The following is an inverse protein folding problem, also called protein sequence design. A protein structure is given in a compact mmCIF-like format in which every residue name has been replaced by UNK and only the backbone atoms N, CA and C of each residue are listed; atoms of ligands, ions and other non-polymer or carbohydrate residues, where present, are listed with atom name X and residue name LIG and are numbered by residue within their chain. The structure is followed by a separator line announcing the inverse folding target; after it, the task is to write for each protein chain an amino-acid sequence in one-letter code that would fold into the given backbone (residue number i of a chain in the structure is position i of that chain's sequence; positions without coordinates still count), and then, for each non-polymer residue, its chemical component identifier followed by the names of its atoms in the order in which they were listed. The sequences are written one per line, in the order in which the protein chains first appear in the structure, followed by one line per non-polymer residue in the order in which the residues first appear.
data_IF_235310866722
#
_entry.id   IF_235310866722
#
_cell.length_a   1.000
_cell.length_b   1.000
_cell.length_c   1.000
_cell.angle_alpha   90.00
_cell.angle_beta   90.00
_cell.angle_gamma   90.00
#
_symmetry.space_group_name_H-M   'P 1'
#
loop_
_entity.id
_entity.type
_entity.pdbx_description
1 polymer ?
#
# COMPACT_ATOMS: atom_id res chain seq x y z
N UNK A 1 -16.77 -28.35 1.17
CA UNK A 1 -15.47 -28.89 -0.07
C UNK A 1 -14.37 -28.07 1.56
N UNK A 2 -13.32 -29.00 1.21
CA UNK A 2 -12.22 -28.53 1.84
C UNK A 2 -11.40 -27.65 0.97
N UNK A 3 -11.11 -26.57 0.71
CA UNK A 3 -10.29 -25.43 -0.26
C UNK A 3 -8.74 -26.21 0.82
N UNK A 4 -8.07 -26.63 -0.67
CA UNK A 4 -6.70 -27.12 -0.53
C UNK A 4 -6.06 -25.87 0.32
N UNK A 5 -5.53 -26.02 1.47
CA UNK A 5 -5.18 -24.63 1.91
C UNK A 5 -3.85 -24.46 1.84
N UNK A 6 -2.87 -25.39 0.74
CA UNK A 6 -1.90 -24.89 0.46
C UNK A 6 -1.47 -24.48 -0.90
N UNK A 7 -2.32 -23.88 -1.73
CA UNK A 7 -2.41 -23.26 -3.32
C UNK A 7 -2.84 -21.77 -2.73
N UNK A 8 -2.78 -21.29 -1.68
CA UNK A 8 -3.00 -20.07 -1.41
C UNK A 8 -1.87 -19.09 -1.48
N UNK A 9 -1.71 -18.70 -2.40
CA UNK A 9 -0.36 -17.25 -2.38
C UNK A 9 -0.79 -15.94 -0.98
N UNK A 10 -2.00 -15.39 -1.16
CA UNK A 10 -2.19 -14.69 0.30
C UNK A 10 -2.96 -15.34 0.64
N UNK A 11 -3.81 -15.20 2.13
CA UNK A 11 -4.01 -15.74 3.36
C UNK A 11 -4.49 -14.50 4.18
N UNK A 12 -5.64 -14.00 4.89
CA UNK A 12 -6.17 -13.28 5.16
C UNK A 12 -6.95 -13.95 6.12
N UNK A 13 -6.60 -13.88 7.71
CA UNK A 13 -7.72 -14.37 8.64
C UNK A 13 -8.21 -13.73 9.71
N UNK A 14 -9.64 -13.21 9.48
CA UNK A 14 -9.95 -11.91 10.56
C UNK A 14 -8.93 -10.88 11.09
N UNK A 15 -8.50 -10.13 9.53
CA UNK A 15 -7.70 -9.28 10.06
C UNK A 15 -8.83 -7.81 10.65
N UNK A 16 -8.49 -7.09 11.46
CA UNK A 16 -8.64 -5.81 11.75
C UNK A 16 -7.69 -5.00 11.85
N UNK A 17 -7.79 -3.32 11.39
CA UNK A 17 -7.25 -2.32 11.38
C UNK A 17 -7.45 -1.49 11.98
N UNK A 18 -7.02 -0.22 13.10
CA UNK A 18 -7.38 0.57 13.60
C UNK A 18 -6.52 1.42 13.83
N UNK A 19 -7.57 2.89 13.54
CA UNK A 19 -6.44 4.32 13.38
C UNK A 19 -6.78 4.90 14.45
N UNK A 20 -5.68 5.65 15.09
CA UNK A 20 -6.33 6.25 16.64
C UNK A 20 -5.69 7.57 15.96
N UNK A 21 -7.00 8.46 15.94
CA UNK A 21 -7.87 9.67 15.34
C UNK A 21 -6.82 10.86 17.13
N UNK A 22 -5.88 11.27 16.60
CA UNK A 22 -5.57 12.60 17.88
C UNK A 22 -6.26 14.15 17.11
N UNK A 23 -7.12 14.42 17.58
CA UNK A 23 -8.02 15.52 17.11
C UNK A 23 -6.73 17.05 17.89
N UNK A 24 -6.26 17.24 17.23
CA UNK A 24 -5.54 18.65 17.59
C UNK A 24 -6.38 19.73 17.66
N UNK A 25 -7.05 19.88 19.20
CA UNK A 25 -7.53 20.87 18.73
C UNK A 25 -7.12 21.93 18.85
N UNK A 26 -7.38 23.43 18.37
CA UNK A 26 -6.87 24.37 17.87
C UNK A 26 -6.86 25.36 19.11
N UNK A 27 -5.84 25.68 19.23
CA UNK A 27 -5.37 26.41 20.74
C UNK A 27 -6.24 27.29 21.31
N UNK A 28 -7.38 27.93 20.28
CA UNK A 28 -8.22 29.16 21.01
C UNK A 28 -9.43 27.94 21.75
N UNK A 29 -9.82 27.23 21.76
CA UNK A 29 -10.52 26.74 22.84
C UNK A 29 -9.93 25.93 24.56
N UNK A 30 -8.87 26.41 24.60
CA UNK A 30 -8.31 26.18 25.88
C UNK A 30 -8.65 26.90 26.73
N UNK A 31 -8.58 28.42 26.41
CA UNK A 31 -8.35 29.71 26.66
C UNK A 31 -10.05 29.96 27.49
N UNK A 32 -10.81 29.46 27.10
CA UNK A 32 -12.06 29.48 27.98
C UNK A 32 -12.87 28.39 29.03
N UNK A 33 -11.81 27.12 29.18
CA UNK A 33 -12.39 26.55 30.74
C UNK A 33 -11.01 26.19 31.33
N UNK A 34 -10.80 27.52 31.95
CA UNK A 34 -9.46 27.03 33.28
C UNK A 34 -10.44 26.58 34.59
N UNK A 35 -9.80 25.57 34.85
CA UNK A 35 -10.43 25.40 36.23
C UNK A 35 -11.29 23.94 36.06
N UNK A 36 -10.79 22.63 35.53
CA UNK A 36 -11.21 21.47 36.39
C UNK A 36 -10.27 20.49 35.67
N UNK A 37 -9.24 20.07 36.29
CA UNK A 37 -8.62 18.93 35.54
C UNK A 37 -9.33 17.88 35.38
N UNK A 38 -9.01 17.34 34.38
CA UNK A 38 -9.33 16.43 33.72
C UNK A 38 -8.57 16.25 31.80
N UNK A 39 -7.69 16.08 31.84
CA UNK A 39 -7.34 15.99 30.36
C UNK A 39 -7.69 14.25 29.77
N UNK A 40 -8.38 14.47 29.61
CA UNK A 40 -9.00 13.32 28.67
C UNK A 40 -8.40 13.75 27.15
N UNK A 41 -7.02 13.48 26.77
CA UNK A 41 -7.49 13.53 25.54
C UNK A 41 -8.56 12.79 24.56
N UNK A 42 -9.46 13.27 24.21
CA UNK A 42 -10.35 11.63 23.27
C UNK A 42 -9.88 12.07 21.96
N UNK A 43 -8.82 10.11 22.05
CA UNK A 43 -8.17 9.98 21.47
C UNK A 43 -9.79 9.08 20.18
N UNK A 44 -9.88 9.05 19.26
CA UNK A 44 -11.02 9.04 18.87
C UNK A 44 -10.33 7.45 18.10
N UNK A 45 -10.83 6.20 18.08
CA UNK A 45 -10.82 4.81 17.52
C UNK A 45 -11.02 5.07 16.31
N UNK A 46 -10.41 5.07 14.95
CA UNK A 46 -11.47 4.54 14.02
C UNK A 46 -11.04 3.13 13.29
N UNK A 47 -12.04 1.91 13.01
CA UNK A 47 -11.87 0.89 12.48
C UNK A 47 -11.70 0.70 10.94
N UNK A 48 -11.03 0.66 10.62
CA UNK A 48 -11.07 1.14 8.79
C UNK A 48 -11.10 -0.58 8.24
N UNK A 49 -10.53 -1.12 9.26
CA UNK A 49 -10.93 -3.07 9.13
C UNK A 49 -11.49 -3.69 10.10
N UNK A 50 -12.78 -4.41 9.80
CA UNK A 50 -13.08 -5.46 10.70
C UNK A 50 -13.40 -7.23 10.11
N UNK A 51 -12.75 -7.79 11.26
CA UNK A 51 -12.36 -9.30 10.69
C UNK A 51 -12.61 -9.46 9.33
N UNK A 52 -11.86 -9.38 8.26
CA UNK A 52 -11.69 -9.47 7.06
C UNK A 52 -10.97 -10.66 6.58
N UNK A 53 -11.44 -11.39 6.19
CA UNK A 53 -11.01 -13.24 5.97
C UNK A 53 -11.09 -13.28 3.68
N UNK A 54 -9.62 -13.24 3.49
CA UNK A 54 -10.01 -13.73 2.13
C UNK A 54 -8.69 -14.63 1.77
N UNK A 55 -8.75 -15.06 1.05
CA UNK A 55 -7.75 -16.33 0.38
C UNK A 55 -7.59 -15.72 -1.05
N UNK A 56 -6.83 -15.82 -1.38
CA UNK A 56 -6.18 -15.72 -3.40
C UNK A 56 -5.58 -16.73 -3.57
N UNK A 57 -5.65 -17.50 -4.58
CA UNK A 57 -4.57 -18.49 -5.00
C UNK A 57 -3.62 -18.07 -6.37
N UNK A 58 -2.90 -19.33 -6.66
CA UNK A 58 -2.11 -18.56 -7.21
C UNK A 58 -2.87 -18.37 -8.97
N UNK A 59 -2.58 -17.75 -9.33
CA UNK A 59 -3.06 -17.23 -10.94
C UNK A 59 -4.43 -16.41 -10.83
N UNK A 60 -5.25 -16.36 -9.66
CA UNK A 60 -6.29 -15.63 -9.18
C UNK A 60 -5.99 -14.16 -9.32
N UNK A 61 -6.96 -13.52 -10.25
CA UNK A 61 -7.09 -12.28 -10.20
C UNK A 61 -8.43 -11.28 -9.14
N UNK A 62 -8.35 -11.01 -8.35
CA UNK A 62 -9.41 -10.24 -7.34
C UNK A 62 -9.22 -8.78 -7.59
N UNK A 63 -10.27 -8.18 -7.59
CA UNK A 63 -11.05 -6.60 -7.46
C UNK A 63 -11.89 -6.79 -6.20
N UNK A 64 -11.09 -5.90 -5.78
CA UNK A 64 -11.86 -4.56 -4.42
C UNK A 64 -12.64 -3.78 -4.95
N UNK A 65 -13.96 -4.03 -4.69
CA UNK A 65 -14.90 -2.58 -5.19
C UNK A 65 -15.32 -2.12 -3.87
N UNK A 66 -15.54 -0.51 -4.07
CA UNK A 66 -16.03 -0.13 -2.75
C UNK A 66 -15.81 1.35 -2.78
N UNK A 67 -17.21 1.96 -1.84
CA UNK A 67 -16.58 3.53 -1.65
C UNK A 67 -15.37 4.37 -1.36
N UNK A 68 -14.72 5.16 -1.65
CA UNK A 68 -13.82 5.80 -0.81
C UNK A 68 -14.32 6.09 0.51
N UNK A 69 -12.74 5.66 1.22
CA UNK A 69 -12.73 5.22 2.60
C UNK A 69 -13.36 4.04 3.30
N UNK A 70 -13.95 2.72 2.43
CA UNK A 70 -13.93 1.45 2.62
C UNK A 70 -12.94 0.79 2.75
N UNK A 71 -11.73 1.12 2.87
CA UNK A 71 -11.14 0.12 3.35
C UNK A 71 -9.57 -0.33 2.36
N UNK A 72 -9.91 0.15 1.00
CA UNK A 72 -9.39 -1.18 0.46
C UNK A 72 -7.77 -0.97 0.06
N UNK A 73 -7.92 0.44 0.26
CA UNK A 73 -5.80 0.82 0.08
C UNK A 73 -5.30 0.39 1.51
N UNK A 74 -6.29 1.05 2.56
CA UNK A 74 -5.56 -0.11 4.11
C UNK A 74 -5.10 -1.52 3.67
N UNK A 75 -6.30 -2.47 2.94
CA UNK A 75 -6.15 -3.58 2.99
C UNK A 75 -4.68 -3.77 2.15
N UNK A 76 -5.08 -3.47 0.99
CA UNK A 76 -3.45 -3.90 0.45
C UNK A 76 -2.04 -3.36 0.56
N UNK A 77 -1.95 -2.09 1.38
CA UNK A 77 -0.88 -2.00 2.30
C UNK A 77 -0.40 -2.92 3.49
N UNK A 78 -1.65 -3.43 3.87
CA UNK A 78 -1.71 -4.65 4.71
C UNK A 78 -0.75 -6.14 4.06
N UNK A 79 -1.50 -6.52 3.37
CA UNK A 79 -0.92 -7.51 2.18
C UNK A 79 0.54 -7.62 1.85
N UNK A 80 0.83 -5.63 1.15
CA UNK A 80 2.34 -5.57 0.76
C UNK A 80 2.96 -5.34 2.09
N UNK A 81 3.29 -5.68 2.84
CA UNK A 81 3.32 -4.90 4.52
C UNK A 81 4.17 -4.02 4.93
N UNK A 82 3.51 -3.14 4.25
CA UNK A 82 3.34 -1.33 4.44
C UNK A 82 3.26 -1.82 5.46
N UNK A 83 2.54 -1.84 6.45
CA UNK A 83 2.21 -1.58 7.75
C UNK A 83 1.39 -3.12 8.23
N UNK A 84 1.23 -3.02 9.57
CA UNK A 84 1.10 -4.07 10.24
C UNK A 84 -0.43 -4.35 10.30
N UNK A 85 -1.41 -5.86 10.78
CA UNK A 85 -2.78 -5.96 11.26
C UNK A 85 -2.41 -5.46 13.03
N UNK A 86 -3.49 -5.13 13.66
CA UNK A 86 -4.09 -4.95 14.94
C UNK A 86 -4.52 -6.46 15.10
N UNK A 87 -5.01 -6.97 14.31
CA UNK A 87 -5.50 -8.43 14.89
C UNK A 87 -5.99 -9.62 13.66
N UNK A 88 -5.85 -10.43 13.84
CA UNK A 88 -5.46 -11.29 12.68
C UNK A 88 -4.34 -12.27 12.61
N UNK A 89 -4.20 -12.57 11.23
CA UNK A 89 -3.23 -12.74 10.49
C UNK A 89 -3.30 -12.37 8.99
N UNK A 90 -2.26 -12.38 8.29
CA UNK A 90 -1.77 -12.29 7.08
C UNK A 90 -0.66 -13.10 6.61
N UNK A 91 -0.72 -14.05 5.83
CA UNK A 91 0.20 -15.23 5.09
C UNK A 91 0.19 -14.42 4.02
N UNK A 92 1.97 -14.42 3.07
CA UNK A 92 1.63 -13.76 1.93
C UNK A 92 3.19 -15.12 1.34
N UNK A 93 2.90 -15.62 0.20
CA UNK A 93 3.82 -16.89 -0.27
C UNK A 93 4.18 -16.25 -1.40
N UNK A 94 5.71 -15.48 -1.24
CA UNK A 94 6.24 -15.09 -2.48
C UNK A 94 6.30 -13.18 -2.43
N UNK A 95 6.94 -12.88 -3.42
CA UNK A 95 7.41 -11.68 -3.66
C UNK A 95 5.86 -10.68 -4.00
N UNK A 96 6.00 -9.46 -3.00
CA UNK A 96 4.43 -8.85 -3.09
C UNK A 96 5.30 -7.19 -4.14
N UNK A 97 4.89 -7.21 -5.52
CA UNK A 97 4.76 -5.68 -5.70
C UNK A 97 3.93 -4.53 -5.26
N UNK A 98 3.79 -3.94 -4.61
CA UNK A 98 2.40 -2.76 -4.32
C UNK A 98 2.79 -1.70 -4.98
N UNK A 99 1.54 -1.61 -6.10
CA UNK A 99 1.40 -0.63 -6.53
C UNK A 99 0.16 0.01 -5.85
N UNK A 100 0.12 0.76 -4.69
CA UNK A 100 -0.90 1.62 -4.37
C UNK A 100 -1.09 2.61 -5.08
N UNK A 101 -0.12 3.34 -5.09
CA UNK A 101 -0.21 4.68 -5.85
C UNK A 101 0.46 4.97 -7.07
N UNK A 102 -0.75 5.17 -8.55
CA UNK A 102 -0.77 5.39 -9.69
C UNK A 102 0.62 6.80 -9.73
N UNK A 103 2.05 6.23 -10.38
CA UNK A 103 2.46 7.44 -10.02
C UNK A 103 3.49 7.57 -8.84
N UNK A 104 3.35 6.91 -7.89
CA UNK A 104 4.12 7.28 -6.69
C UNK A 104 5.45 5.97 -7.23
N UNK A 105 6.29 6.76 -7.10
CA UNK A 105 7.91 5.94 -7.66
C UNK A 105 8.06 6.80 -8.55
N UNK A 106 7.56 7.59 -9.57
CA UNK A 106 8.11 8.33 -10.82
C UNK A 106 8.75 9.59 -10.44
N UNK A 107 9.73 9.81 -10.18
CA UNK A 107 10.51 10.71 -10.10
C UNK A 107 10.48 11.87 -11.36
N UNK A 108 9.93 13.13 -11.53
CA UNK A 108 9.72 13.98 -12.40
C UNK A 108 10.41 14.39 -13.21
N UNK A 109 12.19 14.62 -12.40
CA UNK A 109 13.24 15.23 -13.11
C UNK A 109 14.04 14.37 -13.30
N UNK A 110 13.79 12.77 -13.55
CA UNK A 110 14.35 11.95 -13.92
C UNK A 110 13.93 10.95 -15.07
N UNK A 111 14.92 10.71 -16.15
CA UNK A 111 14.64 10.07 -17.48
C UNK A 111 14.09 8.92 -17.00
N UNK A 112 13.04 8.53 -18.08
CA UNK A 112 11.90 7.15 -18.25
C UNK A 112 13.33 6.29 -17.36
N UNK A 113 14.31 6.30 -18.31
CA UNK A 113 15.36 4.85 -18.19
C UNK A 113 16.00 5.00 -16.74
N UNK A 114 16.70 6.37 -15.95
CA UNK A 114 16.47 6.41 -14.40
C UNK A 114 15.18 6.02 -13.87
N UNK A 115 14.14 6.15 -13.61
CA UNK A 115 12.46 5.93 -13.41
C UNK A 115 12.71 4.15 -13.44
N UNK A 116 12.84 3.88 -14.45
CA UNK A 116 12.92 2.22 -14.89
C UNK A 116 14.24 1.26 -13.72
N UNK A 117 15.21 1.85 -13.44
CA UNK A 117 15.78 1.43 -12.46
C UNK A 117 15.95 2.19 -10.88
N UNK A 118 15.13 2.95 -10.39
CA UNK A 118 14.81 3.41 -9.37
C UNK A 118 13.56 2.75 -9.09
N UNK A 119 12.51 2.58 -9.56
CA UNK A 119 11.67 1.80 -9.51
C UNK A 119 11.92 0.10 -9.01
N UNK A 120 12.45 -0.28 -10.38
CA UNK A 120 13.19 -1.83 -10.10
C UNK A 120 13.97 -1.74 -8.81
N UNK A 121 14.79 -0.88 -8.44
CA UNK A 121 15.60 -1.33 -7.32
C UNK A 121 14.36 -0.57 -5.78
N UNK A 122 13.08 -0.31 -5.88
CA UNK A 122 11.90 0.59 -4.71
C UNK A 122 11.52 -1.38 -4.73
N UNK A 123 11.00 -2.03 -5.88
CA UNK A 123 10.31 -2.87 -6.01
C UNK A 123 11.57 -4.67 -5.37
N UNK A 124 12.76 -4.05 -5.10
CA UNK A 124 13.81 -4.96 -4.58
C UNK A 124 13.79 -5.81 -5.81
N UNK A 125 13.82 -5.30 -6.48
CA UNK A 125 14.47 -5.97 -8.25
C UNK A 125 16.68 -5.87 -8.11
N UNK A 126 16.98 -6.70 -8.09
CA UNK A 126 18.88 -6.88 -8.57
C UNK A 126 19.14 -5.52 -9.62
N UNK A 127 20.07 -4.71 -9.74
CA UNK A 127 20.43 -4.09 -10.65
C UNK A 127 20.34 -5.24 -12.26
N UNK A 128 21.12 -6.32 -12.01
CA UNK A 128 21.82 -7.34 -13.03
C UNK A 128 19.99 -7.95 -13.41
N UNK A 129 18.58 -7.73 -13.14
CA UNK A 129 17.72 -8.35 -13.36
C UNK A 129 16.91 -6.90 -14.30
N UNK A 130 17.09 -5.85 -13.27
CA UNK A 130 16.33 -4.78 -13.80
C UNK A 130 16.77 -4.42 -15.70
N UNK A 131 18.25 -4.76 -15.99
CA UNK A 131 19.09 -4.39 -17.04
C UNK A 131 18.25 -5.71 -17.77
N UNK A 132 18.39 -6.68 -17.02
CA UNK A 132 18.05 -7.82 -17.82
C UNK A 132 16.56 -7.31 -18.76
N UNK A 133 15.78 -6.48 -17.77
CA UNK A 133 14.33 -6.83 -18.10
C UNK A 133 14.23 -5.26 -19.24
N UNK A 134 15.14 -4.56 -18.89
CA UNK A 134 15.01 -3.27 -19.32
C UNK A 134 14.30 -2.95 -21.08
N UNK A 135 15.00 -3.98 -21.73
CA UNK A 135 14.42 -3.88 -23.42
C UNK A 135 13.34 -4.25 -23.24
N UNK A 136 12.49 -4.95 -22.48
CA UNK A 136 11.16 -5.71 -22.81
C UNK A 136 10.46 -4.44 -22.27
N UNK A 137 10.67 -3.86 -20.76
CA UNK A 137 9.96 -2.79 -20.08
C UNK A 137 9.62 -1.61 -21.13
N UNK A 138 11.08 -1.26 -21.66
CA UNK A 138 10.67 0.24 -22.56
C UNK A 138 9.86 -0.49 -24.17
N UNK A 139 10.03 -1.36 -24.33
CA UNK A 139 9.09 -1.92 -25.72
C UNK A 139 7.49 -2.06 -25.06
N UNK A 140 7.30 -2.44 -23.75
CA UNK A 140 5.95 -2.47 -23.70
C UNK A 140 5.26 -1.10 -23.22
N UNK A 141 6.41 0.04 -22.81
CA UNK A 141 5.88 1.02 -22.79
C UNK A 141 5.50 2.08 -23.85
N UNK A 142 6.30 1.92 -25.15
CA UNK A 142 5.92 2.54 -26.56
C UNK A 142 6.48 3.61 -26.45
N UNK A 143 7.21 4.11 -25.34
CA UNK A 143 7.78 4.98 -25.14
C UNK A 143 9.68 5.50 -25.70
N UNK A 144 9.78 4.47 -26.61
CA UNK A 144 11.31 3.86 -26.70
C UNK A 144 12.08 5.68 -27.31
N UNK A 145 11.30 6.48 -28.45
CA UNK A 145 12.46 7.56 -28.23
C UNK A 145 12.32 8.75 -27.16
N UNK A 146 11.79 8.69 -26.15
CA UNK A 146 11.36 9.53 -24.89
C UNK A 146 11.87 8.74 -23.84
N UNK A 147 12.48 7.48 -23.67
CA UNK A 147 13.18 6.85 -22.55
C UNK A 147 14.15 7.79 -21.95
N UNK A 148 15.34 8.85 -22.54
CA UNK A 148 15.71 9.37 -22.20
C UNK A 148 15.53 11.07 -21.85
N UNK A 149 14.08 10.84 -22.23
CA UNK A 149 13.41 12.59 -21.82
C UNK A 149 13.17 12.41 -19.99
N UNK A 150 13.27 14.05 -19.44
CA UNK A 150 13.08 13.53 -18.13
C UNK A 150 11.23 13.79 -18.30
N UNK A 151 10.76 12.54 -17.12
CA UNK A 151 9.29 12.71 -16.96
C UNK A 151 8.18 13.72 -17.15
N UNK A 152 9.00 14.68 -16.43
CA UNK A 152 7.94 16.37 -16.30
C UNK A 152 7.59 16.92 -17.88
N UNK A 153 8.25 16.42 -18.89
CA UNK A 153 8.45 17.23 -19.84
C UNK A 153 7.38 16.05 -21.06
#
# INVERSE_FOLDING_TARGET
MAVDRDLDRIRIDRVSKHFTLRHTRAVKEIFVKGLQGRRRELTEQFTALREVSLSVAEGEAIALLGRNGSGKSTLLKLISGVMGADEGAIAVRGNVAGLIDVGAGFHPDLTGRENIFLNGAILGMTEAKIRREFDRIVAFSEIEEFIDTEVKF
#
